data_IF_656611800325
#
_entry.id   IF_656611800325
#
_cell.length_a   1.000
_cell.length_b   1.000
_cell.length_c   1.000
_cell.angle_alpha   90.00
_cell.angle_beta   90.00
_cell.angle_gamma   90.00
#
_symmetry.space_group_name_H-M   'P 1'
#
loop_
_entity.id
_entity.type
_entity.pdbx_description
1 polymer ?
#
# COMPACT_ATOMS: atom_id res chain seq x y z
N UNK A 1 10.73 0.37 1.74
CA UNK A 1 10.96 -0.98 1.37
C UNK A 1 12.29 -1.70 1.52
N UNK A 2 13.02 -1.14 1.55
CA UNK A 2 14.89 -1.45 1.43
C UNK A 2 14.55 -2.96 2.32
N UNK A 3 14.88 -2.56 3.64
CA UNK A 3 14.34 -3.15 4.36
C UNK A 3 13.71 -5.08 3.76
N UNK A 4 12.77 -5.20 3.82
CA UNK A 4 12.35 -5.90 3.18
C UNK A 4 12.71 -6.53 2.67
N UNK A 5 13.03 -5.84 1.55
CA UNK A 5 13.84 -6.33 0.13
C UNK A 5 15.38 -6.99 0.66
N UNK A 6 16.16 -6.41 1.26
CA UNK A 6 17.24 -6.91 1.88
C UNK A 6 17.07 -8.43 2.47
N UNK A 7 15.97 -8.69 3.44
CA UNK A 7 15.61 -10.10 3.88
C UNK A 7 14.94 -10.94 3.01
N UNK A 8 14.08 -10.52 1.39
CA UNK A 8 14.22 -11.31 0.30
C UNK A 8 12.78 -10.36 -0.81
N UNK A 9 13.43 -10.56 -1.80
CA UNK A 9 13.14 -10.05 -3.06
C UNK A 9 11.74 -10.67 -3.18
N UNK A 10 11.14 -12.28 -2.82
CA UNK A 10 10.28 -12.91 -2.54
C UNK A 10 9.53 -12.52 -1.65
N UNK A 11 9.27 -11.65 -0.42
CA UNK A 11 8.69 -11.36 0.65
C UNK A 11 7.36 -10.88 0.08
N UNK A 12 6.49 -11.62 0.31
CA UNK A 12 5.26 -12.02 0.01
C UNK A 12 4.64 -10.08 1.00
N UNK A 13 3.85 -9.29 -0.18
CA UNK A 13 3.76 -7.75 0.73
C UNK A 13 2.49 -7.67 -0.29
N UNK A 14 1.76 -7.21 0.90
CA UNK A 14 0.35 -6.62 0.17
C UNK A 14 0.04 -5.25 0.50
N UNK A 15 -0.09 -3.96 -0.51
CA UNK A 15 -0.39 -3.19 -0.44
C UNK A 15 -1.81 -2.79 -0.13
N UNK A 16 -2.27 -2.34 0.71
CA UNK A 16 -3.90 -1.77 0.55
C UNK A 16 -4.18 -0.72 0.89
N UNK A 17 -5.45 -0.70 0.02
CA UNK A 17 -6.01 0.86 -0.40
C UNK A 17 -7.21 1.06 0.55
N UNK A 18 -7.36 -0.31 1.63
CA UNK A 18 -8.74 -0.23 2.01
C UNK A 18 -9.03 0.61 3.26
N UNK A 19 -8.24 1.62 3.60
CA UNK A 19 -8.28 2.24 5.17
C UNK A 19 -9.76 3.54 5.16
N UNK A 20 -10.51 3.01 5.89
CA UNK A 20 -11.75 3.81 6.51
C UNK A 20 -11.65 4.64 7.51
N UNK A 21 -11.33 6.25 8.03
CA UNK A 21 -11.57 6.41 8.97
C UNK A 21 -12.80 5.94 10.15
N UNK A 22 -12.83 6.23 11.00
CA UNK A 22 -13.77 6.09 11.69
C UNK A 22 -13.90 6.05 13.00
N UNK A 23 -14.52 6.73 13.78
CA UNK A 23 -14.97 7.25 15.12
C UNK A 23 -14.19 8.28 15.25
N UNK A 24 -13.54 8.35 16.25
CA UNK A 24 -12.70 9.46 16.45
C UNK A 24 -11.94 9.88 15.50
N UNK A 25 -11.55 8.77 14.74
CA UNK A 25 -10.55 8.89 13.82
C UNK A 25 -10.84 10.02 12.79
N UNK A 26 -11.99 10.59 12.53
CA UNK A 26 -12.47 11.40 11.48
C UNK A 26 -11.95 12.62 11.85
N UNK A 27 -12.09 13.28 13.04
CA UNK A 27 -11.08 14.80 13.52
C UNK A 27 -9.75 14.30 13.38
N UNK A 28 -8.71 13.21 13.55
CA UNK A 28 -7.64 13.36 13.81
C UNK A 28 -6.84 14.20 11.90
N UNK A 29 -6.15 14.93 12.37
CA UNK A 29 -5.18 15.88 11.42
C UNK A 29 -3.98 14.94 10.34
N UNK A 30 -3.98 13.47 10.59
CA UNK A 30 -2.89 12.45 10.46
C UNK A 30 -3.52 11.50 9.50
N UNK A 31 -4.99 10.65 10.63
CA UNK A 31 -5.04 9.87 9.70
C UNK A 31 -6.92 9.95 9.59
N UNK A 32 -7.25 10.95 9.53
CA UNK A 32 -8.65 11.36 9.43
C UNK A 32 -9.16 11.58 7.54
N UNK A 33 -8.68 11.06 7.13
CA UNK A 33 -9.35 10.20 5.39
C UNK A 33 -9.11 9.41 4.96
N UNK A 34 -9.13 9.61 3.78
CA UNK A 34 -9.11 7.72 2.89
C UNK A 34 -7.90 8.28 2.48
N UNK A 35 -7.42 7.49 1.86
CA UNK A 35 -6.00 7.64 0.58
C UNK A 35 -6.69 7.96 -0.91
N UNK A 36 -5.97 8.76 -1.55
CA UNK A 36 -5.89 8.98 -2.49
C UNK A 36 -5.75 7.63 -3.13
N UNK A 37 -5.88 7.29 -4.89
CA UNK A 37 -5.19 7.08 -5.83
C UNK A 37 -4.57 7.07 -5.90
N UNK A 38 -3.60 8.25 -6.01
CA UNK A 38 -2.30 8.59 -6.28
C UNK A 38 -1.34 7.85 -5.18
N UNK A 39 -1.84 7.95 -4.01
CA UNK A 39 -0.64 7.28 -2.84
C UNK A 39 -1.08 6.26 -2.94
N UNK A 40 -1.81 5.68 -3.32
CA UNK A 40 -1.80 3.96 -3.37
C UNK A 40 -0.71 3.75 -4.85
N UNK A 41 -0.72 4.07 -5.70
CA UNK A 41 0.12 3.97 -6.67
C UNK A 41 1.47 4.02 -6.38
N UNK A 42 1.56 5.59 -5.68
CA UNK A 42 2.98 6.07 -5.25
C UNK A 42 3.57 4.52 -4.45
N UNK A 43 2.57 4.71 -3.42
CA UNK A 43 3.12 3.30 -2.31
C UNK A 43 3.43 2.03 -3.05
N UNK A 44 2.99 1.30 -4.01
CA UNK A 44 3.27 0.23 -5.05
C UNK A 44 4.43 0.49 -5.61
N UNK A 45 4.82 1.17 -6.56
CA UNK A 45 5.72 1.78 -7.33
C UNK A 45 6.93 2.22 -5.97
N UNK A 46 6.83 2.57 -4.97
CA UNK A 46 7.80 2.03 -4.13
C UNK A 46 8.14 0.97 -3.40
N UNK A 47 6.98 0.05 -3.86
CA UNK A 47 7.38 -1.92 -3.70
C UNK A 47 8.38 -2.38 -4.56
N UNK A 48 7.84 -2.32 -5.82
CA UNK A 48 8.78 -2.37 -7.11
C UNK A 48 10.16 -1.79 -7.27
N UNK A 49 10.16 -0.62 -6.91
CA UNK A 49 11.72 0.26 -7.17
C UNK A 49 12.45 -0.82 -6.26
N UNK A 50 11.83 -1.24 -4.82
CA UNK A 50 12.94 -1.77 -4.11
C UNK A 50 13.45 -3.03 -4.74
N UNK A 51 12.71 -3.77 -5.58
CA UNK A 51 12.68 -5.07 -5.69
C UNK A 51 11.97 -6.35 -5.29
N UNK A 52 10.58 -5.52 -4.99
CA UNK A 52 9.79 -6.60 -4.25
C UNK A 52 8.41 -6.67 -5.29
N UNK A 53 8.91 -8.20 -5.42
CA UNK A 53 7.44 -8.69 -7.16
C UNK A 53 6.71 -9.22 -6.31
N UNK A 54 6.62 -10.11 -5.51
CA UNK A 54 5.24 -10.97 -4.84
C UNK A 54 4.29 -9.90 -4.09
N UNK A 55 3.80 -9.26 -5.19
CA UNK A 55 2.55 -8.23 -4.44
C UNK A 55 0.83 -9.01 -4.18
N UNK A 56 0.49 -8.70 -3.58
CA UNK A 56 -1.14 -9.00 -3.60
C UNK A 56 -1.76 -8.89 -5.06
N UNK A 57 -2.15 -9.62 -6.00
CA UNK A 57 -2.67 -9.56 -6.98
C UNK A 57 -4.24 -9.23 -6.94
N UNK A 58 -4.85 -9.29 -5.85
CA UNK A 58 -6.10 -8.91 -5.49
C UNK A 58 -7.00 -7.45 -5.96
N UNK A 59 -5.72 -6.96 -6.33
CA UNK A 59 -5.95 -5.29 -6.51
C UNK A 59 -5.73 -5.14 -8.33
N UNK A 60 -4.94 -5.89 -8.62
CA UNK A 60 -5.01 -5.88 -10.26
C UNK A 60 -5.84 -6.19 -11.03
N UNK A 61 -7.23 -7.09 -10.69
CA UNK A 61 -8.73 -7.34 -11.33
C UNK A 61 -9.70 -6.33 -11.06
N UNK A 62 -9.67 -5.26 -9.98
CA UNK A 62 -10.38 -4.13 -10.02
C UNK A 62 -10.23 -2.89 -10.57
N UNK A 63 -9.10 -3.13 -11.45
CA UNK A 63 -8.85 -1.66 -12.44
C UNK A 63 -8.27 -2.49 -13.52
N UNK A 64 -9.21 -3.17 -14.16
CA UNK A 64 -9.46 -3.25 -15.82
C UNK A 64 -11.11 -3.33 -15.74
#
# INVERSE_FOLDING_TARGET
MRFLASLSRDTYVNVMAQYRPCYEAHGDPQIGRRITQREYEEAVQAALAAGLHRLDDRLRESLQ
#
